data_IF_269138151076
#
_entry.id   IF_269138151076
#
_cell.length_a   1.000
_cell.length_b   1.000
_cell.length_c   1.000
_cell.angle_alpha   90.00
_cell.angle_beta   90.00
_cell.angle_gamma   90.00
#
_symmetry.space_group_name_H-M   'P 1'
#
loop_
_entity.id
_entity.type
_entity.pdbx_description
1 polymer ?
#
# COMPACT_ATOMS: atom_id res chain seq x y z
N UNK A 1 11.82 2.90 -19.54
CA UNK A 1 10.74 1.86 -19.50
C UNK A 1 9.73 2.55 -17.89
N UNK A 2 8.72 2.43 -18.04
CA UNK A 2 7.40 2.63 -16.55
C UNK A 2 7.64 1.35 -15.49
N UNK A 3 8.74 2.13 -14.27
CA UNK A 3 8.70 1.35 -13.16
C UNK A 3 7.19 1.09 -12.66
N UNK A 4 7.01 0.29 -11.91
CA UNK A 4 6.17 -0.04 -11.06
C UNK A 4 6.59 -0.61 -9.68
N UNK A 5 5.47 -0.23 -8.69
CA UNK A 5 5.83 -0.96 -7.17
C UNK A 5 5.51 -2.09 -6.80
N UNK A 6 5.81 -3.21 -6.47
CA UNK A 6 5.32 -4.19 -5.78
C UNK A 6 4.89 -4.52 -4.72
N UNK A 7 3.23 -4.75 -4.88
CA UNK A 7 2.43 -4.49 -3.26
C UNK A 7 2.04 -5.88 -3.20
N UNK A 8 2.09 -5.71 -2.12
CA UNK A 8 1.22 -6.78 -0.63
C UNK A 8 0.76 -7.00 0.04
N UNK A 9 -0.98 -6.79 0.18
CA UNK A 9 -2.22 -6.48 1.17
C UNK A 9 -2.55 -7.86 1.70
N UNK A 10 -1.81 -7.04 3.38
CA UNK A 10 -2.58 -8.15 4.65
C UNK A 10 -3.69 -8.05 5.22
N UNK A 11 -4.61 -8.32 5.47
CA UNK A 11 -5.87 -7.87 6.19
C UNK A 11 -6.00 -9.18 7.13
N UNK A 12 -6.06 -9.10 8.46
CA UNK A 12 -5.70 -9.82 9.29
C UNK A 12 -4.24 -11.40 9.09
N UNK A 13 -3.39 -10.81 10.14
CA UNK A 13 -2.24 -10.93 9.76
C UNK A 13 -2.32 -12.82 10.22
N UNK A 14 -3.41 -13.57 10.91
CA UNK A 14 -3.42 -14.58 11.52
C UNK A 14 -3.85 -15.72 10.24
N UNK A 15 -4.65 -15.04 8.97
CA UNK A 15 -4.58 -15.53 7.77
C UNK A 15 -3.57 -15.02 6.76
N UNK A 16 -2.85 -16.65 6.48
CA UNK A 16 -1.63 -16.79 5.15
C UNK A 16 -1.83 -15.53 4.47
N UNK A 17 -3.38 -15.60 3.86
CA UNK A 17 -3.74 -15.36 2.45
C UNK A 17 -3.70 -13.34 1.95
N UNK A 18 -2.84 -13.23 0.96
CA UNK A 18 -2.63 -11.77 0.57
C UNK A 18 -4.29 -11.02 0.29
N UNK A 19 -4.62 -10.44 0.59
CA UNK A 19 -5.92 -9.87 -0.26
C UNK A 19 -5.60 -8.92 -1.64
N UNK A 20 -4.31 -8.47 -1.81
CA UNK A 20 -3.62 -8.53 -2.82
C UNK A 20 -2.12 -8.93 -2.99
N UNK A 21 -1.78 -9.23 -4.66
CA UNK A 21 -0.94 -8.90 -4.53
C UNK A 21 -0.54 -8.63 -5.74
N UNK A 22 -0.05 -7.49 -6.33
CA UNK A 22 0.58 -7.16 -8.03
C UNK A 22 1.10 -5.90 -7.80
N UNK A 23 1.33 -5.62 -9.18
CA UNK A 23 1.68 -4.26 -9.50
C UNK A 23 0.88 -2.96 -9.16
N UNK A 24 1.44 -2.21 -8.83
CA UNK A 24 0.92 -0.36 -8.72
C UNK A 24 1.47 0.47 -9.46
N UNK A 25 0.85 1.51 -10.13
CA UNK A 25 2.00 2.72 -10.80
C UNK A 25 1.83 3.61 -9.36
N UNK A 26 0.65 3.66 -8.51
CA UNK A 26 0.54 4.43 -6.90
C UNK A 26 0.18 3.74 -5.95
N UNK A 27 0.56 4.02 -4.98
CA UNK A 27 -0.43 3.43 -3.69
C UNK A 27 -0.42 5.00 -2.81
N UNK A 28 -1.72 4.75 -2.15
CA UNK A 28 -1.86 6.00 -1.77
C UNK A 28 -2.51 5.76 -0.28
N UNK A 29 -2.13 6.41 0.89
CA UNK A 29 -2.99 6.35 2.19
C UNK A 29 -2.86 7.22 2.84
N UNK A 30 -3.31 8.00 4.35
CA UNK A 30 -3.21 9.00 5.41
C UNK A 30 -2.19 7.95 6.24
N UNK A 31 -1.86 8.96 6.71
CA UNK A 31 -0.86 8.77 8.12
C UNK A 31 -1.16 9.83 9.07
N UNK A 32 -0.37 10.24 9.97
CA UNK A 32 -0.86 11.63 11.05
C UNK A 32 -0.37 12.70 10.17
N UNK A 33 0.58 13.00 9.22
CA UNK A 33 0.89 14.23 8.71
C UNK A 33 0.01 14.74 7.17
N UNK A 34 -0.97 13.59 7.27
CA UNK A 34 -1.87 13.74 5.96
C UNK A 34 -1.63 12.50 4.91
N UNK A 35 -2.54 12.99 4.18
CA UNK A 35 -2.47 11.94 2.70
C UNK A 35 -1.18 11.93 2.04
N UNK A 36 -0.52 10.62 1.65
CA UNK A 36 0.60 10.72 0.64
C UNK A 36 0.27 9.43 -0.12
N UNK A 37 1.13 9.66 -1.45
CA UNK A 37 1.43 9.00 -2.37
C UNK A 37 2.60 8.16 -2.37
N UNK A 38 2.63 6.85 -3.07
CA UNK A 38 4.05 6.21 -3.09
C UNK A 38 3.94 6.19 -4.59
N UNK A 39 4.86 6.35 -5.32
CA UNK A 39 5.03 6.18 -6.75
C UNK A 39 6.70 5.32 -6.79
N UNK A 40 6.78 4.34 -8.15
CA UNK A 40 8.61 4.46 -7.93
C UNK A 40 9.43 4.87 -7.63
N UNK A 41 10.50 4.80 -7.03
CA UNK A 41 11.58 5.51 -6.67
C UNK A 41 11.38 6.15 -5.23
N UNK A 42 10.31 6.19 -4.54
CA UNK A 42 10.28 7.18 -3.25
C UNK A 42 11.11 6.31 -2.20
N UNK A 43 11.76 6.68 -1.46
CA UNK A 43 12.56 6.64 -0.41
C UNK A 43 11.76 5.61 0.59
N UNK A 44 12.76 4.58 1.07
CA UNK A 44 12.26 3.81 2.19
C UNK A 44 11.55 3.98 3.32
N UNK A 45 10.30 3.64 4.14
CA UNK A 45 10.06 4.00 5.10
C UNK A 45 9.30 3.25 6.02
N UNK A 46 8.85 2.89 7.02
CA UNK A 46 7.68 2.73 7.67
C UNK A 46 6.66 3.89 8.21
N UNK A 47 5.04 3.51 8.18
CA UNK A 47 4.54 4.75 8.87
C UNK A 47 3.01 3.82 9.67
N UNK A 48 2.64 4.13 10.28
CA UNK A 48 1.04 4.08 10.35
C UNK A 48 0.28 4.52 9.41
N UNK A 49 -1.05 4.09 8.92
CA UNK A 49 -2.00 4.56 8.39
C UNK A 49 -3.03 4.15 8.70
N UNK A 50 -4.45 5.20 8.67
CA UNK A 50 -5.54 5.38 8.60
C UNK A 50 -6.66 5.25 7.58
N UNK A 51 -7.86 5.11 7.70
CA UNK A 51 -8.94 4.95 6.89
C UNK A 51 -8.61 4.44 5.50
N UNK A 52 -8.13 4.72 4.93
CA UNK A 52 -8.44 4.54 3.48
C UNK A 52 -6.62 3.96 2.47
N UNK A 53 -6.95 2.85 1.68
CA UNK A 53 -5.30 2.67 0.89
C UNK A 53 -6.23 2.41 0.15
N UNK A 54 -5.50 3.13 -0.90
CA UNK A 54 -5.74 2.73 -2.51
C UNK A 54 -4.57 2.69 -3.49
N UNK A 55 -4.88 1.62 -4.56
CA UNK A 55 -4.14 1.08 -5.33
C UNK A 55 -4.37 1.65 -6.75
N UNK A 56 -3.88 1.94 -7.40
CA UNK A 56 -3.97 2.31 -8.71
C UNK A 56 -3.26 1.47 -9.68
N UNK A 57 -3.62 0.40 -10.19
CA UNK A 57 -2.99 -0.60 -11.00
C UNK A 57 -2.49 -0.08 -12.33
N UNK A 58 -1.32 -1.03 -12.95
CA UNK A 58 -1.15 -0.92 -14.33
C UNK A 58 -2.37 -0.55 -15.61
N UNK A 59 -3.21 -1.48 -15.27
CA UNK A 59 -4.13 -1.39 -15.96
C UNK A 59 -5.51 -0.13 -15.65
N UNK A 60 -4.82 0.83 -14.67
CA UNK A 60 -5.33 1.78 -14.29
C UNK A 60 -6.66 1.20 -13.58
N UNK A 61 -6.82 0.40 -13.56
CA UNK A 61 -7.69 0.14 -11.90
C UNK A 61 -7.79 0.92 -10.68
N UNK A 62 -8.56 0.98 -10.14
CA UNK A 62 -8.41 1.44 -8.34
C UNK A 62 -9.14 0.53 -8.01
N UNK A 63 -8.31 0.21 -6.39
CA UNK A 63 -8.98 -1.12 -5.90
C UNK A 63 -8.66 -0.20 -4.14
N UNK A 64 -9.44 -0.49 -3.54
CA UNK A 64 -9.72 0.99 -2.33
C UNK A 64 -10.25 -0.30 -1.12
N UNK A 65 -9.83 -0.08 0.09
CA UNK A 65 -9.78 -0.50 1.02
C UNK A 65 -10.38 0.30 2.17
N UNK A 66 -10.63 0.05 2.98
CA UNK A 66 -11.52 0.85 4.07
C UNK A 66 -10.94 -0.22 5.40
N UNK A 67 -10.78 0.77 6.27
CA UNK A 67 -9.90 0.20 7.43
C UNK A 67 -9.53 1.40 8.67
N UNK A 68 -9.48 0.61 9.94
CA UNK A 68 -9.45 1.80 11.18
C UNK A 68 -7.71 1.84 11.17
N UNK A 69 -6.94 1.19 11.64
CA UNK A 69 -5.17 1.26 11.15
C UNK A 69 -4.69 -0.02 10.60
N UNK A 70 -3.53 0.31 10.42
CA UNK A 70 -2.48 -0.47 9.51
C UNK A 70 -1.25 -0.06 9.88
N UNK A 71 -0.24 -0.79 9.10
CA UNK A 71 1.07 -0.52 9.28
C UNK A 71 1.17 -0.69 7.49
N UNK A 72 2.42 0.55 7.30
CA UNK A 72 3.03 0.48 5.48
C UNK A 72 4.68 0.55 5.56
N UNK A 73 4.64 -0.02 4.81
CA UNK A 73 6.52 -0.67 4.72
C UNK A 73 6.85 -0.40 3.43
N UNK A 74 7.18 0.79 3.24
CA UNK A 74 8.22 0.84 1.89
C UNK A 74 9.53 0.82 1.46
N UNK A 75 10.09 -0.23 0.54
CA UNK A 75 11.32 -0.82 0.76
C UNK A 75 11.87 -1.02 -0.75
N UNK A 76 12.92 -0.37 -1.69
CA UNK A 76 13.00 -0.69 -2.83
C UNK A 76 11.69 -0.77 -3.83
N UNK A 77 10.55 -0.26 -3.78
CA UNK A 77 9.83 -0.35 -4.81
C UNK A 77 8.76 -1.11 -4.53
N UNK A 78 9.15 -1.92 -3.27
CA UNK A 78 8.32 -2.91 -2.33
C UNK A 78 7.22 -2.14 -1.57
N UNK A 79 6.16 -2.46 -1.86
CA UNK A 79 5.46 -1.68 -0.33
C UNK A 79 4.65 -3.02 0.11
N UNK A 80 4.22 -3.02 1.53
CA UNK A 80 4.00 -3.95 2.06
C UNK A 80 2.77 -3.52 2.93
N UNK A 81 1.93 -3.93 2.94
CA UNK A 81 0.56 -3.16 4.32
C UNK A 81 0.13 -4.49 4.91
N UNK A 82 -0.22 -3.66 5.76
CA UNK A 82 -0.62 -4.66 7.34
C UNK A 82 -1.96 -4.04 7.57
N UNK A 83 -3.06 -4.04 7.01
CA UNK A 83 -4.56 -3.76 7.66
C UNK A 83 -4.94 -4.36 9.07
N UNK A 84 -5.97 -3.47 9.87
CA UNK A 84 -6.50 -4.13 11.04
C UNK A 84 -5.72 -5.10 12.18
N UNK A 85 -4.85 -3.87 12.02
CA UNK A 85 -3.84 -4.28 13.37
C UNK A 85 -4.21 -3.32 14.48
#
# INVERSE_FOLDING_TARGET
MKNFLEVKVFWLPIIKETFYQGKAEVVSSRNRLGKFDILPGHANFITLISDELTILTPEKKKIVYQFKNGVLEVSEDKVNIFLGL
#
